data_IF_883258570817
#
_entry.id   IF_883258570817
#
_cell.length_a   1.000
_cell.length_b   1.000
_cell.length_c   1.000
_cell.angle_alpha   90.00
_cell.angle_beta   90.00
_cell.angle_gamma   90.00
#
_symmetry.space_group_name_H-M   'P 1'
#
loop_
_entity.id
_entity.type
_entity.pdbx_description
1 polymer ?
#
# COMPACT_ATOMS: atom_id res chain seq x y z
N UNK A 1 9.94 20.83 -30.07
CA UNK A 1 8.79 19.96 -29.45
C UNK A 1 9.34 20.45 -28.09
N UNK A 2 7.92 20.90 -27.81
CA UNK A 2 7.47 21.41 -26.00
C UNK A 2 7.63 19.96 -25.11
N UNK A 3 8.09 19.92 -24.68
CA UNK A 3 7.73 18.29 -23.18
C UNK A 3 6.27 19.28 -22.55
N UNK A 4 5.29 18.07 -22.77
CA UNK A 4 4.09 17.80 -22.07
C UNK A 4 3.64 18.69 -20.88
N UNK A 5 5.30 18.34 -20.13
CA UNK A 5 5.17 18.50 -18.48
C UNK A 5 5.54 20.34 -18.09
N UNK A 6 5.75 20.91 -19.73
CA UNK A 6 6.45 21.83 -19.09
C UNK A 6 5.11 23.64 -19.18
N UNK A 7 3.85 22.49 -19.57
CA UNK A 7 2.49 23.18 -19.62
C UNK A 7 2.10 22.93 -18.47
N UNK A 8 2.17 22.22 -17.27
CA UNK A 8 1.66 22.07 -15.98
C UNK A 8 2.30 22.79 -14.81
N UNK A 9 3.40 23.25 -15.22
CA UNK A 9 4.73 23.74 -14.48
C UNK A 9 4.33 25.47 -14.73
N UNK A 10 3.49 25.85 -14.37
CA UNK A 10 3.04 27.38 -13.91
C UNK A 10 3.92 27.89 -12.99
N UNK A 11 4.92 28.49 -13.68
CA UNK A 11 5.92 29.65 -12.51
C UNK A 11 5.53 29.25 -11.22
N UNK A 12 5.68 28.14 -10.51
CA UNK A 12 5.42 28.31 -8.74
C UNK A 12 6.32 27.94 -8.12
N UNK A 13 7.79 28.92 -7.34
CA UNK A 13 7.89 28.88 -6.44
C UNK A 13 8.52 27.29 -5.97
N UNK A 14 9.78 27.33 -6.27
CA UNK A 14 10.65 25.96 -5.67
C UNK A 14 10.84 25.68 -4.25
N UNK A 15 10.23 26.51 -3.40
CA UNK A 15 10.64 26.96 -2.15
C UNK A 15 8.82 26.13 -1.52
N UNK A 16 8.14 25.80 -2.46
CA UNK A 16 6.67 25.46 -1.85
C UNK A 16 7.08 24.31 -1.35
N UNK A 17 5.89 23.72 -0.51
CA UNK A 17 5.91 22.19 -0.31
C UNK A 17 5.84 21.27 -1.43
N UNK A 18 5.17 22.04 -2.15
CA UNK A 18 4.66 21.27 -3.72
C UNK A 18 5.95 20.76 -4.59
N UNK A 19 6.98 22.44 -4.70
CA UNK A 19 7.98 22.41 -5.33
C UNK A 19 8.83 21.23 -4.43
N UNK A 20 8.87 21.02 -3.16
CA UNK A 20 10.22 20.00 -2.43
C UNK A 20 9.55 18.63 -2.72
N UNK A 21 8.06 18.25 -2.89
CA UNK A 21 7.81 16.97 -3.18
C UNK A 21 8.12 16.25 -4.61
N UNK A 22 7.77 17.58 -5.66
CA UNK A 22 8.04 17.31 -6.91
C UNK A 22 9.88 16.67 -7.26
N UNK A 23 10.69 17.73 -6.23
CA UNK A 23 11.91 16.95 -6.18
C UNK A 23 12.11 15.96 -5.37
N UNK A 24 11.80 15.62 -4.89
CA UNK A 24 11.54 14.21 -4.00
C UNK A 24 11.57 13.02 -4.95
N UNK A 25 10.29 13.54 -5.81
CA UNK A 25 9.85 12.82 -6.87
C UNK A 25 10.70 12.10 -7.92
N UNK A 26 12.23 12.88 -7.83
CA UNK A 26 13.13 12.35 -8.59
C UNK A 26 13.40 10.72 -8.54
N UNK A 27 13.69 10.75 -6.96
CA UNK A 27 13.64 8.81 -6.62
C UNK A 27 12.62 8.26 -7.01
N UNK A 28 11.81 8.59 -6.92
CA UNK A 28 10.43 7.89 -7.59
C UNK A 28 10.68 7.74 -8.76
N UNK A 29 11.07 8.60 -9.54
CA UNK A 29 10.92 8.16 -11.01
C UNK A 29 11.95 7.85 -11.46
N UNK A 30 13.74 7.51 -10.83
CA UNK A 30 14.73 6.55 -10.91
C UNK A 30 13.90 5.01 -10.94
N UNK A 31 13.12 5.08 -9.68
CA UNK A 31 12.85 3.75 -9.13
C UNK A 31 11.88 3.42 -10.34
N UNK A 32 10.95 3.93 -10.66
CA UNK A 32 10.20 3.92 -11.56
C UNK A 32 10.79 3.29 -13.20
N UNK A 33 11.54 4.08 -13.65
CA UNK A 33 12.27 3.62 -14.56
C UNK A 33 12.90 2.59 -14.43
N UNK A 34 13.56 2.22 -13.31
CA UNK A 34 14.16 1.08 -12.68
C UNK A 34 13.37 0.08 -12.96
N UNK A 35 11.91 -0.06 -12.56
CA UNK A 35 11.10 -1.57 -12.10
C UNK A 35 10.27 -1.17 -13.20
N UNK A 36 10.55 -0.63 -14.52
CA UNK A 36 9.92 -0.69 -15.93
C UNK A 36 9.99 -2.19 -16.42
N UNK A 37 8.52 -3.13 -16.32
CA UNK A 37 9.03 -3.86 -17.64
C UNK A 37 7.93 -3.64 -18.93
N UNK A 38 8.27 -3.49 -20.00
CA UNK A 38 7.67 -3.27 -21.14
C UNK A 38 7.49 -4.17 -21.84
N UNK A 39 5.93 -5.08 -21.28
CA UNK A 39 5.75 -6.01 -22.69
C UNK A 39 4.84 -5.40 -23.79
N UNK A 40 5.43 -5.82 -25.12
CA UNK A 40 5.01 -5.62 -26.19
C UNK A 40 4.43 -6.27 -26.79
N UNK A 41 3.36 -7.39 -26.78
CA UNK A 41 2.90 -8.34 -27.50
C UNK A 41 1.50 -8.11 -26.92
N UNK A 42 0.82 -7.06 -26.63
CA UNK A 42 -0.84 -6.75 -26.19
C UNK A 42 -1.28 -6.03 -26.49
N UNK A 43 -2.11 -5.45 -27.29
CA UNK A 43 -3.03 -4.12 -27.60
C UNK A 43 -4.27 -4.25 -26.53
N UNK A 44 -4.31 -3.23 -25.44
CA UNK A 44 -3.83 -2.17 -25.24
C UNK A 44 -2.01 -2.82 -24.39
N UNK A 45 -1.28 -1.49 -24.82
CA UNK A 45 0.06 -1.79 -23.75
C UNK A 45 0.25 -1.69 -22.36
N UNK A 46 0.34 -2.64 -21.75
CA UNK A 46 0.62 -2.44 -19.80
C UNK A 46 1.89 -2.31 -19.60
N UNK A 47 2.12 -1.01 -18.88
CA UNK A 47 3.18 -0.83 -18.03
C UNK A 47 3.19 -1.67 -16.58
N UNK A 48 3.63 -2.40 -16.64
CA UNK A 48 3.98 -2.57 -15.24
C UNK A 48 5.02 -2.55 -14.50
N UNK A 49 4.99 -1.74 -13.10
CA UNK A 49 6.08 -1.36 -12.21
C UNK A 49 5.67 -2.38 -11.35
N UNK A 50 6.97 -2.84 -10.88
CA UNK A 50 7.18 -3.76 -9.94
C UNK A 50 7.58 -2.74 -8.93
N UNK A 51 6.92 -2.62 -7.79
CA UNK A 51 7.38 -1.57 -6.97
C UNK A 51 8.61 -2.24 -6.06
N UNK A 52 9.34 -1.95 -5.32
CA UNK A 52 10.57 -3.07 -4.15
C UNK A 52 9.23 -3.22 -3.23
N UNK A 53 9.59 -4.33 -2.44
CA UNK A 53 8.93 -4.86 -1.63
C UNK A 53 9.07 -3.96 0.29
N UNK A 54 10.34 -3.02 0.00
CA UNK A 54 10.12 -2.12 0.98
C UNK A 54 9.37 -0.77 1.11
N UNK A 55 8.92 -0.59 -0.36
CA UNK A 55 7.66 0.23 -0.58
C UNK A 55 6.00 -0.10 -0.11
N UNK A 56 5.70 -1.12 -0.55
CA UNK A 56 4.78 -1.93 0.02
C UNK A 56 4.94 -1.61 1.62
N UNK A 57 5.46 -2.08 2.28
CA UNK A 57 5.60 -2.60 3.14
C UNK A 57 5.91 -1.13 4.20
N UNK A 58 5.92 0.18 3.75
CA UNK A 58 6.25 1.41 4.44
C UNK A 58 3.98 1.73 4.00
N UNK A 59 3.71 1.87 3.27
CA UNK A 59 2.38 1.70 2.96
C UNK A 59 1.43 1.33 3.80
N UNK A 60 1.94 -0.21 3.75
CA UNK A 60 1.35 -1.07 4.58
C UNK A 60 1.04 -0.70 6.17
N UNK A 61 1.98 -0.46 6.51
CA UNK A 61 2.60 0.26 8.18
C UNK A 61 1.92 1.42 8.37
N UNK A 62 1.85 2.29 7.30
CA UNK A 62 1.01 3.77 7.57
C UNK A 62 -0.61 3.63 7.64
N UNK A 63 -1.06 2.65 6.48
CA UNK A 63 -2.43 1.93 6.95
C UNK A 63 -2.83 1.31 8.09
N UNK A 64 -1.95 0.21 9.11
CA UNK A 64 -2.24 -0.02 9.38
C UNK A 64 -1.92 0.43 10.87
N UNK A 65 -1.46 1.26 10.78
CA UNK A 65 -1.62 2.82 12.33
C UNK A 65 -2.72 3.22 11.89
N UNK A 66 -2.98 3.65 10.97
CA UNK A 66 -4.18 4.83 10.98
C UNK A 66 -5.02 3.91 11.10
N UNK A 67 -5.69 2.33 10.91
CA UNK A 67 -6.66 2.07 11.39
C UNK A 67 -6.82 1.50 12.92
N UNK A 68 -5.73 1.33 13.27
CA UNK A 68 -5.35 0.98 15.03
C UNK A 68 -5.37 2.28 15.72
N UNK A 69 -5.60 3.19 14.93
CA UNK A 69 -5.65 4.69 15.62
C UNK A 69 -7.86 4.99 15.52
N UNK A 70 -8.21 4.89 14.63
CA UNK A 70 -9.21 4.72 13.78
C UNK A 70 -9.81 3.94 14.64
N UNK A 71 -10.13 2.36 15.46
CA UNK A 71 -10.48 1.47 15.75
C UNK A 71 -10.47 1.31 17.38
N UNK A 72 -9.14 1.35 17.47
CA UNK A 72 -9.10 1.15 19.10
C UNK A 72 -8.08 2.44 19.71
N UNK A 73 -7.84 3.81 19.07
CA UNK A 73 -7.24 5.30 19.50
C UNK A 73 -5.55 4.40 20.05
N UNK A 74 -5.23 3.74 19.26
CA UNK A 74 -3.92 3.52 19.58
C UNK A 74 -2.81 3.97 18.70
N UNK A 75 -1.91 4.37 19.43
CA UNK A 75 -0.77 4.87 18.93
C UNK A 75 0.24 3.76 18.88
N UNK A 76 0.22 3.01 17.53
CA UNK A 76 1.42 1.96 17.49
C UNK A 76 2.79 2.49 17.08
N UNK A 77 3.83 2.00 17.87
CA UNK A 77 5.94 2.17 17.41
C UNK A 77 5.69 2.07 15.95
N UNK A 78 6.44 2.55 15.19
CA UNK A 78 7.10 2.70 13.90
C UNK A 78 7.82 1.33 13.35
N UNK A 79 8.62 0.22 14.49
CA UNK A 79 8.69 -0.97 14.01
C UNK A 79 7.25 -2.24 14.66
N UNK A 80 7.07 -2.94 13.61
CA UNK A 80 6.26 -3.90 13.83
C UNK A 80 7.38 -5.12 14.45
N UNK A 81 6.49 -6.40 14.60
CA UNK A 81 7.20 -7.38 14.76
C UNK A 81 7.06 -8.15 13.54
N UNK A 82 5.97 -7.72 12.84
CA UNK A 82 6.01 -8.62 11.35
C UNK A 82 4.78 -7.61 10.41
N UNK A 83 5.74 -7.71 9.16
CA UNK A 83 4.93 -7.25 7.82
C UNK A 83 4.73 -8.24 7.10
N UNK A 84 3.43 -8.73 7.16
CA UNK A 84 2.99 -9.77 5.42
C UNK A 84 2.10 -9.05 4.90
N UNK A 85 2.15 -9.69 3.38
CA UNK A 85 1.50 -8.83 2.20
C UNK A 85 1.52 -10.31 1.09
N UNK A 86 0.73 -10.71 0.74
CA UNK A 86 0.15 -11.78 -0.46
C UNK A 86 -1.02 -11.78 -1.36
N UNK A 87 -0.79 -12.36 -2.45
CA UNK A 87 -1.58 -12.07 -3.07
C UNK A 87 -3.18 -13.38 -2.81
N UNK A 88 -4.29 -13.21 -2.52
CA UNK A 88 -5.14 -13.97 -1.60
C UNK A 88 -5.44 -15.06 -2.93
N UNK A 89 -5.19 -15.24 -3.73
CA UNK A 89 -5.29 -16.82 -4.91
C UNK A 89 -3.89 -17.71 -3.97
N UNK A 90 -2.83 -16.74 -3.84
CA UNK A 90 -1.81 -17.65 -3.57
C UNK A 90 -1.51 -18.17 -1.88
N UNK A 91 -2.73 -17.39 -1.23
CA UNK A 91 -3.38 -18.09 0.55
C UNK A 91 -2.77 -19.81 0.36
N UNK A 92 -2.34 -20.44 1.22
CA UNK A 92 -2.22 -21.52 1.64
C UNK A 92 -3.49 -21.63 2.16
N UNK A 93 -4.49 -22.61 2.82
CA UNK A 93 -5.54 -23.29 3.04
C UNK A 93 -5.33 -22.88 4.71
N UNK A 94 -4.22 -23.04 4.99
CA UNK A 94 -3.80 -22.18 6.84
C UNK A 94 -4.25 -21.19 7.08
N UNK A 95 -3.53 -20.19 5.91
CA UNK A 95 -3.18 -18.64 5.83
C UNK A 95 -4.86 -18.23 5.47
N UNK A 96 -5.18 -18.67 4.54
CA UNK A 96 -6.89 -18.53 4.37
C UNK A 96 -7.77 -18.44 5.85
N UNK A 97 -7.90 -19.74 6.22
CA UNK A 97 -8.15 -19.77 7.32
C UNK A 97 -7.93 -18.93 8.51
N UNK A 98 -6.38 -18.69 8.70
CA UNK A 98 -6.12 -17.79 9.89
C UNK A 98 -6.68 -16.19 9.46
N UNK A 99 -6.39 -15.47 8.17
CA UNK A 99 -7.24 -14.93 7.69
C UNK A 99 -8.51 -14.50 7.89
N UNK A 100 -9.67 -15.68 7.84
CA UNK A 100 -10.91 -15.53 7.16
C UNK A 100 -11.91 -16.59 8.21
N UNK A 101 -11.48 -17.23 8.92
CA UNK A 101 -11.67 -18.72 10.00
C UNK A 101 -12.35 -17.56 11.16
N UNK A 102 -13.32 -17.60 11.67
CA UNK A 102 -14.13 -16.91 12.80
C UNK A 102 -13.96 -15.23 13.14
N UNK A 103 -14.99 -14.87 12.07
CA UNK A 103 -15.38 -13.02 12.56
C UNK A 103 -15.09 -12.30 13.42
N UNK A 104 -13.38 -12.13 12.86
CA UNK A 104 -12.85 -10.84 12.74
C UNK A 104 -14.21 -9.54 12.09
N UNK A 105 -14.31 -8.51 13.05
CA UNK A 105 -15.05 -7.47 12.93
C UNK A 105 -14.69 -6.54 11.62
N UNK A 106 -15.02 -7.28 10.46
CA UNK A 106 -14.44 -6.63 9.29
C UNK A 106 -15.37 -5.56 8.69
N UNK A 107 -14.70 -4.29 9.07
CA UNK A 107 -15.19 -2.64 8.61
C UNK A 107 -14.66 -2.59 7.04
N UNK A 108 -16.10 -2.92 6.33
CA UNK A 108 -15.92 -2.29 5.03
C UNK A 108 -16.06 -1.69 4.78
N UNK A 109 -15.01 -0.56 4.59
CA UNK A 109 -14.82 0.58 3.87
C UNK A 109 -15.37 0.63 2.32
N UNK A 110 -14.93 -0.35 1.58
CA UNK A 110 -15.85 0.16 0.21
C UNK A 110 -16.08 -1.31 0.02
N UNK A 111 -17.09 -2.00 -0.64
CA UNK A 111 -17.40 -2.85 -0.94
C UNK A 111 -16.51 -4.06 -1.73
N UNK A 112 -15.99 -5.48 -1.95
CA UNK A 112 -15.32 -5.67 -2.72
C UNK A 112 -13.81 -5.03 -2.94
N UNK A 113 -13.88 -4.29 -2.30
CA UNK A 113 -11.98 -3.28 -2.66
C UNK A 113 -11.89 -3.02 -1.60
N UNK A 114 -12.05 -2.33 -0.46
CA UNK A 114 -11.12 -2.36 0.92
C UNK A 114 -12.17 -2.66 2.08
N UNK A 115 -11.53 -3.44 3.12
CA UNK A 115 -11.68 -4.00 4.17
C UNK A 115 -11.01 -3.89 5.03
N UNK A 116 -10.92 -3.70 6.30
CA UNK A 116 -9.30 -4.20 7.32
C UNK A 116 -10.58 -4.36 8.60
N UNK A 117 -9.59 -5.38 9.70
CA UNK A 117 -9.78 -5.38 10.44
C UNK A 117 -8.97 -4.90 11.79
N UNK A 118 -9.05 -4.80 12.81
CA UNK A 118 -7.97 -4.52 14.14
C UNK A 118 -8.35 -5.56 15.32
N UNK A 119 -7.44 -6.35 15.13
CA UNK A 119 -7.77 -7.41 16.90
C UNK A 119 -6.23 -6.68 17.81
N UNK A 120 -6.99 -6.24 18.84
CA UNK A 120 -6.45 -5.95 20.09
C UNK A 120 -6.79 -6.80 21.38
N UNK A 121 -5.25 -7.33 21.69
CA UNK A 121 -5.05 -8.31 22.50
C UNK A 121 -3.64 -7.86 23.35
N UNK A 122 -3.32 -9.67 23.71
CA UNK A 122 -1.77 -9.65 23.83
C UNK A 122 -0.88 -8.93 23.04
N UNK A 123 -1.23 -9.04 21.41
CA UNK A 123 -0.73 -8.46 20.46
C UNK A 123 -1.52 -7.65 19.85
N UNK A 124 -1.14 -6.45 19.07
CA UNK A 124 -2.00 -5.66 18.11
C UNK A 124 -2.16 -6.27 16.80
N UNK A 125 -2.83 -6.97 15.85
CA UNK A 125 -3.32 -7.21 14.68
C UNK A 125 -4.00 -6.29 14.02
N UNK A 126 -3.25 -5.68 12.96
CA UNK A 126 -4.21 -5.34 12.00
C UNK A 126 -4.04 -5.86 10.43
N UNK A 127 -5.00 -6.43 9.84
CA UNK A 127 -5.64 -6.87 8.67
C UNK A 127 -6.03 -5.75 7.48
N UNK A 128 -5.50 -6.19 6.35
CA UNK A 128 -6.55 -5.55 5.50
C UNK A 128 -6.76 -6.71 4.10
N UNK A 129 -7.57 -6.18 3.53
CA UNK A 129 -7.89 -7.00 2.00
C UNK A 129 -8.12 -5.94 1.28
N UNK A 130 -7.50 -5.62 -0.12
CA UNK A 130 -7.35 -4.62 -0.78
C UNK A 130 -8.17 -5.49 -2.64
N UNK A 131 -9.21 -4.44 -2.87
CA UNK A 131 -9.38 -5.18 -4.40
C UNK A 131 -9.71 -6.40 -4.31
N UNK A 132 -9.94 -7.42 -3.20
CA UNK A 132 -9.91 -8.74 -3.07
C UNK A 132 -9.06 -9.70 -3.91
N UNK A 133 -7.95 -8.90 -4.01
CA UNK A 133 -6.68 -9.66 -4.16
C UNK A 133 -5.63 -9.36 -3.47
N UNK A 134 -5.10 -8.65 -2.44
CA UNK A 134 -4.23 -8.24 -1.78
C UNK A 134 -4.21 -8.61 -0.43
N UNK A 135 -4.16 -9.85 0.42
CA UNK A 135 -4.21 -9.74 1.78
C UNK A 135 -3.38 -9.11 2.67
N UNK A 136 -3.10 -8.62 3.57
CA UNK A 136 -2.53 -8.08 4.69
C UNK A 136 -2.26 -8.35 5.67
N UNK A 137 -1.36 -8.40 6.32
CA UNK A 137 -1.31 -8.50 8.19
C UNK A 137 0.19 -7.59 8.56
N UNK A 138 -0.62 -7.06 9.92
CA UNK A 138 1.04 -6.47 10.53
C UNK A 138 0.47 -6.81 11.65
N UNK A 139 1.34 -6.92 12.59
CA UNK A 139 1.97 -7.38 14.18
C UNK A 139 2.46 -6.77 14.58
N UNK A 140 2.11 -6.09 15.61
CA UNK A 140 2.54 -5.33 17.29
C UNK A 140 2.61 -6.30 18.33
#
# INVERSE_FOLDING_TARGET
>A
MASFLGFLTGESDTSSRIGQVLLSNGKIEDQLIAGLSIEDNVSPLRISVTPANTDIDVVLLKNAKAHAYLDAEMQLPNEPQSICHVQLDQLNTESHLRLFANSFDWKVVQKNIYRYSVLTGKQTIVRTVIHEHLATEVIW
#
